data_IF_022519692627
#
_entry.id   IF_022519692627
#
_cell.length_a   1.000
_cell.length_b   1.000
_cell.length_c   1.000
_cell.angle_alpha   90.00
_cell.angle_beta   90.00
_cell.angle_gamma   90.00
#
_symmetry.space_group_name_H-M   'P 1'
#
loop_
_entity.id
_entity.type
_entity.pdbx_description
1 polymer ?
#
# COMPACT_ATOMS: atom_id res chain seq x y z
N UNK A 1 2.82 7.83 -22.53
CA UNK A 1 4.04 7.07 -21.78
C UNK A 1 4.73 7.65 -20.45
N UNK A 2 4.79 6.65 -19.82
CA UNK A 2 4.73 7.33 -18.30
C UNK A 2 6.32 7.33 -17.73
N UNK A 3 6.96 8.73 -17.49
CA UNK A 3 8.13 9.15 -17.35
C UNK A 3 9.33 8.40 -16.05
N UNK A 4 8.01 8.16 -14.61
CA UNK A 4 8.97 7.13 -14.13
C UNK A 4 7.96 6.16 -13.62
N UNK A 5 8.18 4.69 -13.10
CA UNK A 5 7.78 4.11 -12.49
C UNK A 5 8.30 3.80 -10.91
N UNK A 6 7.58 3.16 -10.20
CA UNK A 6 7.91 3.06 -8.98
C UNK A 6 7.25 1.67 -8.02
N UNK A 7 7.67 0.66 -8.01
CA UNK A 7 7.20 -0.02 -6.85
C UNK A 7 7.61 0.24 -5.63
N UNK A 8 6.51 -0.14 -4.79
CA UNK A 8 6.33 0.15 -3.38
C UNK A 8 6.18 -0.82 -2.46
N UNK A 9 7.12 -1.60 -1.82
CA UNK A 9 6.71 -2.13 -0.40
C UNK A 9 5.25 -1.36 0.06
N UNK A 10 4.35 -2.13 0.31
CA UNK A 10 3.77 -1.90 1.81
C UNK A 10 4.37 -2.52 2.92
N UNK A 11 3.55 -1.22 3.92
CA UNK A 11 4.02 -1.16 5.32
C UNK A 11 2.89 -1.34 6.59
N UNK A 12 2.52 -2.57 7.05
CA UNK A 12 2.46 -2.26 8.30
C UNK A 12 2.74 -2.35 9.40
N UNK A 13 2.22 -1.32 10.21
CA UNK A 13 2.78 -0.99 11.55
C UNK A 13 2.52 -1.72 12.48
N UNK A 14 1.06 -2.12 12.91
CA UNK A 14 0.93 -3.16 13.76
C UNK A 14 0.14 -4.32 13.45
N UNK A 15 0.46 -5.60 14.07
CA UNK A 15 -0.40 -6.79 13.87
C UNK A 15 -1.87 -7.06 14.19
N UNK A 16 -2.48 -7.46 13.29
CA UNK A 16 -3.82 -7.47 13.58
C UNK A 16 -4.88 -8.27 12.53
N UNK A 17 -5.94 -8.38 12.44
CA UNK A 17 -6.91 -9.11 11.87
C UNK A 17 -7.14 -8.52 10.17
N UNK A 18 -7.14 -8.80 8.91
CA UNK A 18 -6.83 -8.03 7.86
C UNK A 18 -8.18 -7.16 7.83
N UNK A 19 -8.37 -5.88 7.10
CA UNK A 19 -9.92 -5.19 7.53
C UNK A 19 -10.72 -5.96 6.47
N UNK A 20 -12.01 -6.00 5.91
CA UNK A 20 -12.95 -5.80 5.65
C UNK A 20 -13.15 -4.32 4.51
N UNK A 21 -12.97 -3.20 4.99
CA UNK A 21 -13.54 -2.13 4.83
C UNK A 21 -13.15 -1.01 3.38
N UNK A 22 -12.36 -1.94 2.68
CA UNK A 22 -12.15 -0.87 0.92
C UNK A 22 -10.66 -0.48 1.25
N UNK A 23 -9.53 -1.37 1.64
CA UNK A 23 -8.56 -0.40 1.86
C UNK A 23 -7.70 0.05 0.52
N UNK A 24 -8.11 -1.20 0.00
CA UNK A 24 -7.86 -1.24 -1.26
C UNK A 24 -8.14 -0.63 -2.25
N UNK A 25 -9.04 -0.15 -2.31
CA UNK A 25 -9.64 1.34 -3.01
C UNK A 25 -9.12 2.55 -2.47
N UNK A 26 -9.47 2.89 -1.31
CA UNK A 26 -8.23 3.70 -1.47
C UNK A 26 -6.87 4.08 -2.16
N UNK A 27 -5.90 2.88 -2.25
CA UNK A 27 -4.65 2.99 -3.04
C UNK A 27 -5.35 2.92 -4.75
N UNK A 28 -6.26 2.10 -4.77
CA UNK A 28 -6.62 2.45 -6.51
C UNK A 28 -7.05 3.84 -6.59
N UNK A 29 -7.41 4.72 -5.96
CA UNK A 29 -7.78 6.02 -5.94
C UNK A 29 -6.55 7.00 -5.92
N UNK A 30 -5.54 6.73 -5.97
CA UNK A 30 -4.07 7.62 -6.22
C UNK A 30 -3.72 7.51 -7.51
N UNK A 31 -3.81 9.19 -8.25
CA UNK A 31 -3.30 9.56 -9.25
C UNK A 31 -2.06 8.71 -10.53
N UNK A 32 -1.53 7.96 -9.59
CA UNK A 32 -0.49 7.55 -10.10
C UNK A 32 -0.37 6.03 -10.00
N UNK A 33 -1.83 5.23 -9.86
CA UNK A 33 -2.04 3.95 -9.17
C UNK A 33 -1.37 3.56 -10.26
N UNK A 34 -1.06 2.05 -10.77
CA UNK A 34 -1.21 1.39 -11.69
C UNK A 34 -1.48 0.08 -10.84
N UNK A 35 -1.21 -0.89 -10.31
CA UNK A 35 -1.32 -2.08 -10.29
C UNK A 35 -1.26 -1.99 -8.18
N UNK A 36 -1.80 -3.01 -7.53
CA UNK A 36 -1.62 -3.81 -6.53
C UNK A 36 -1.59 -5.29 -6.09
N UNK A 37 -0.17 -5.88 -5.44
CA UNK A 37 -1.00 -7.18 -5.14
C UNK A 37 -0.75 -7.03 -3.61
N UNK A 38 -1.44 -7.43 -3.48
CA UNK A 38 -1.42 -8.08 -1.79
C UNK A 38 -1.55 -9.92 -1.50
N UNK A 39 -1.57 -9.93 -0.32
CA UNK A 39 -2.06 -11.12 0.59
C UNK A 39 -2.75 -11.07 1.92
N UNK A 40 -3.19 -9.41 1.88
CA UNK A 40 -3.77 -9.44 2.90
C UNK A 40 -5.59 -10.05 2.88
N UNK A 41 -5.43 -10.95 3.34
CA UNK A 41 -7.38 -11.41 3.62
C UNK A 41 -7.80 -10.54 4.84
N UNK A 42 -9.66 -10.33 4.31
CA UNK A 42 -9.65 -10.13 5.92
C UNK A 42 -10.65 -11.30 6.73
N UNK A 43 -10.06 -10.71 7.99
CA UNK A 43 -10.27 -11.55 9.62
C UNK A 43 -8.59 -12.79 9.60
N UNK A 44 -7.86 -12.52 8.37
CA UNK A 44 -6.45 -13.18 8.42
C UNK A 44 -5.49 -12.05 9.53
N UNK A 45 -4.88 -13.22 10.25
CA UNK A 45 -3.66 -12.31 10.40
C UNK A 45 -2.81 -11.35 9.68
N UNK A 46 -2.13 -10.31 9.72
CA UNK A 46 -1.36 -9.43 9.08
C UNK A 46 -0.53 -9.09 9.83
N UNK A 47 0.74 -9.50 9.49
CA UNK A 47 1.86 -9.41 10.60
C UNK A 47 2.38 -7.90 10.71
N UNK A 48 3.19 -7.64 11.46
CA UNK A 48 4.00 -6.08 11.44
C UNK A 48 4.85 -6.26 10.37
N UNK A 49 5.37 -5.52 9.94
CA UNK A 49 6.48 -5.58 8.76
C UNK A 49 7.95 -5.20 9.23
N UNK A 50 8.75 -6.19 9.24
CA UNK A 50 9.86 -6.16 9.75
C UNK A 50 10.94 -6.58 8.37
N UNK A 51 10.35 -6.87 7.42
CA UNK A 51 10.78 -7.89 6.56
C UNK A 51 9.82 -7.48 5.31
N UNK A 52 10.69 -8.16 3.96
CA UNK A 52 10.50 -8.01 2.36
C UNK A 52 9.05 -9.22 2.56
N UNK A 53 9.35 -10.41 3.47
CA UNK A 53 8.03 -11.57 3.64
C UNK A 53 7.31 -11.10 4.63
N UNK A 54 6.67 -10.00 5.36
CA UNK A 54 5.84 -9.35 6.17
C UNK A 54 5.64 -8.52 6.08
N UNK A 55 5.63 -7.90 4.61
CA UNK A 55 5.32 -6.85 4.11
C UNK A 55 3.49 -7.07 3.45
N UNK A 56 2.65 -6.88 3.75
CA UNK A 56 1.57 -7.42 3.07
C UNK A 56 1.60 -6.94 1.43
N UNK A 57 1.88 -6.57 0.74
CA UNK A 57 1.94 -6.25 -0.56
C UNK A 57 2.97 -5.51 -0.80
N UNK A 58 2.75 -5.17 -2.39
CA UNK A 58 3.68 -3.90 -2.95
C UNK A 58 2.28 -3.53 -4.23
N UNK A 59 2.74 -2.16 -4.37
CA UNK A 59 1.85 -1.18 -5.58
C UNK A 59 2.60 -0.63 -6.45
N UNK A 60 2.43 -1.03 -7.58
CA UNK A 60 3.34 0.06 -8.64
C UNK A 60 2.52 1.06 -8.88
N UNK A 61 3.35 2.49 -8.61
CA UNK A 61 3.37 3.55 -8.88
C UNK A 61 3.87 4.14 -10.48
N UNK A 62 3.28 4.87 -11.00
CA UNK A 62 3.68 5.64 -12.72
C UNK A 62 3.30 6.68 -12.66
N UNK A 63 4.00 8.00 -13.55
CA UNK A 63 3.26 9.19 -13.74
C UNK A 63 4.48 10.07 -14.11
N UNK A 64 4.83 11.54 -13.65
CA UNK A 64 5.78 12.57 -13.56
C UNK A 64 5.82 11.97 -12.02
N UNK A 65 7.45 12.68 -11.89
CA UNK A 65 8.49 12.36 -10.70
C UNK A 65 7.63 12.74 -9.79
N UNK A 66 7.01 13.94 -9.54
CA UNK A 66 6.77 14.92 -8.19
C UNK A 66 5.19 14.33 -8.43
N UNK A 67 4.28 14.10 -8.94
CA UNK A 67 3.33 12.80 -8.59
C UNK A 67 3.60 11.51 -8.24
N UNK A 68 4.16 11.09 -8.26
CA UNK A 68 5.01 9.56 -7.72
C UNK A 68 5.21 9.77 -6.63
N UNK A 69 6.18 10.50 -6.42
CA UNK A 69 6.68 11.00 -4.87
C UNK A 69 5.31 11.63 -4.14
N UNK A 70 4.77 12.80 -4.25
CA UNK A 70 3.28 12.96 -3.34
C UNK A 70 2.22 11.75 -3.31
N UNK A 71 2.19 10.98 -4.01
CA UNK A 71 1.46 9.82 -4.01
C UNK A 71 2.12 8.66 -2.90
N UNK A 72 3.65 8.67 -3.21
CA UNK A 72 4.39 7.79 -2.20
C UNK A 72 4.24 8.24 -0.99
N UNK A 73 4.10 9.34 -0.68
CA UNK A 73 4.09 10.29 0.52
C UNK A 73 2.87 9.76 1.13
N UNK A 74 1.59 10.02 0.56
CA UNK A 74 0.27 9.64 0.94
C UNK A 74 -0.05 8.27 1.50
N UNK A 75 0.91 7.77 0.33
CA UNK A 75 0.81 5.73 0.82
C UNK A 75 1.29 5.68 2.17
N UNK A 76 2.66 6.54 2.48
CA UNK A 76 3.10 6.21 3.88
C UNK A 76 2.24 6.76 5.06
N UNK A 77 1.48 7.78 5.01
CA UNK A 77 0.62 8.37 5.87
C UNK A 77 -0.14 7.71 6.07
N UNK A 78 -1.14 7.37 4.96
CA UNK A 78 -1.93 6.24 4.78
C UNK A 78 -2.05 4.96 5.68
N UNK A 79 -0.64 4.54 5.82
CA UNK A 79 0.12 3.46 6.21
C UNK A 79 0.04 3.73 7.73
N UNK A 80 0.76 4.48 8.02
CA UNK A 80 0.46 5.30 9.64
C UNK A 80 -0.89 5.06 10.28
N UNK A 81 -2.01 5.71 9.64
CA UNK A 81 -3.48 5.31 10.01
C UNK A 81 -3.93 4.16 10.53
N UNK A 82 -3.16 2.93 9.42
CA UNK A 82 -3.30 1.40 9.93
C UNK A 82 -4.24 1.19 9.09
N UNK A 83 -3.43 1.14 7.77
CA UNK A 83 -4.76 0.80 6.54
C UNK A 83 -5.19 -0.47 6.77
N UNK A 84 -4.35 -1.68 7.33
CA UNK A 84 -4.39 -2.74 6.31
C UNK A 84 -4.89 -3.62 7.65
N UNK A 85 -5.46 -3.32 9.31
CA UNK A 85 -5.49 -4.22 10.21
C UNK A 85 -7.02 -3.89 10.81
N UNK A 86 -7.62 -3.97 11.89
CA UNK A 86 -8.90 -3.41 11.88
C UNK A 86 -10.14 -4.02 11.60
#
# INVERSE_FOLDING_TARGET
MYQNVRNVWLINRRPGPGREDGWQQRIESLPTFVALTTKVVPGQTVPLTVDLPSAPGFVSLAGGLAEVERDHRLLREMEGGGLYVG
#
